data_IF_043272303680
#
_entry.id   IF_043272303680
#
_cell.length_a   1.000
_cell.length_b   1.000
_cell.length_c   1.000
_cell.angle_alpha   90.00
_cell.angle_beta   90.00
_cell.angle_gamma   90.00
#
_symmetry.space_group_name_H-M   'P 1'
#
loop_
_entity.id
_entity.type
_entity.pdbx_description
1 polymer ?
#
# COMPACT_ATOMS: atom_id res chain seq x y z
N UNK A 1 -16.18 20.28 -58.26
CA UNK A 1 -15.07 20.73 -57.73
C UNK A 1 -14.53 20.11 -56.14
N UNK A 2 -13.56 19.46 -56.11
CA UNK A 2 -13.34 18.71 -54.91
C UNK A 2 -12.43 20.00 -54.03
N UNK A 3 -12.91 19.54 -52.93
CA UNK A 3 -11.92 19.38 -51.50
C UNK A 3 -12.31 19.18 -50.46
N UNK A 4 -11.90 18.34 -49.17
CA UNK A 4 -10.75 17.40 -49.22
C UNK A 4 -10.50 16.94 -47.81
N UNK A 5 -11.21 15.97 -47.27
CA UNK A 5 -11.65 15.47 -46.05
C UNK A 5 -9.66 15.37 -45.74
N UNK A 6 -9.21 15.42 -44.65
CA UNK A 6 -8.14 15.18 -44.08
C UNK A 6 -8.18 14.34 -42.70
N UNK A 7 -8.05 13.20 -43.20
CA UNK A 7 -7.48 11.91 -41.96
C UNK A 7 -6.58 12.45 -41.41
N UNK A 8 -6.19 12.29 -40.44
CA UNK A 8 -4.96 12.48 -39.19
C UNK A 8 -4.67 11.29 -39.05
N UNK A 9 -3.18 11.19 -40.19
CA UNK A 9 -2.44 10.29 -39.92
C UNK A 9 -1.93 9.77 -38.20
N UNK A 10 -1.95 8.39 -37.48
CA UNK A 10 -0.95 8.40 -36.56
C UNK A 10 0.36 8.49 -35.96
N UNK A 11 0.60 9.44 -35.02
CA UNK A 11 2.02 10.27 -35.20
C UNK A 11 3.23 8.53 -35.04
N UNK A 12 4.01 8.60 -35.80
CA UNK A 12 4.68 7.13 -35.52
C UNK A 12 5.87 8.21 -34.24
N UNK A 13 5.52 7.35 -33.18
CA UNK A 13 7.04 7.61 -32.18
C UNK A 13 8.33 6.94 -32.25
N UNK A 14 8.84 7.62 -32.55
CA UNK A 14 10.98 7.20 -32.69
C UNK A 14 10.86 6.46 -31.52
N UNK A 15 11.60 5.09 -32.05
CA UNK A 15 12.72 4.10 -31.07
C UNK A 15 13.15 5.18 -30.64
N UNK A 16 13.83 5.40 -29.13
CA UNK A 16 14.55 6.27 -28.79
C UNK A 16 15.89 4.83 -27.99
N UNK A 17 16.65 4.52 -29.04
CA UNK A 17 17.67 3.57 -28.10
C UNK A 17 18.19 3.94 -26.99
N UNK A 18 17.77 3.29 -25.68
CA UNK A 18 18.65 3.83 -24.34
C UNK A 18 19.50 2.76 -24.22
N UNK A 19 21.03 3.27 -24.24
CA UNK A 19 21.53 2.28 -24.13
C UNK A 19 21.79 1.47 -22.74
N UNK A 20 22.14 -0.15 -22.96
CA UNK A 20 22.69 -0.11 -21.67
C UNK A 20 23.79 0.81 -20.96
N UNK A 21 23.54 1.14 -19.76
CA UNK A 21 24.22 1.72 -18.24
C UNK A 21 23.59 0.50 -17.36
N UNK A 22 24.54 -0.19 -16.99
CA UNK A 22 24.56 -1.13 -15.58
C UNK A 22 24.15 0.03 -14.57
N UNK A 23 23.29 0.23 -14.45
CA UNK A 23 22.56 1.66 -12.69
C UNK A 23 22.81 -0.15 -11.73
N UNK A 24 23.83 0.39 -11.34
CA UNK A 24 24.31 -0.19 -9.99
C UNK A 24 22.83 0.07 -8.85
N UNK A 25 21.81 -1.34 -9.21
CA UNK A 25 20.66 -0.57 -8.79
C UNK A 25 20.67 -0.55 -6.76
N UNK A 26 20.52 0.51 -6.68
CA UNK A 26 20.28 1.58 -5.48
C UNK A 26 19.27 0.39 -4.31
N UNK A 27 20.53 -0.29 -3.47
CA UNK A 27 20.04 -1.31 -2.36
C UNK A 27 19.50 -0.11 -1.28
N UNK A 28 19.49 0.75 -1.45
CA UNK A 28 19.16 1.74 0.08
C UNK A 28 17.63 2.45 -0.22
N UNK A 29 17.25 2.26 -1.59
CA UNK A 29 15.99 2.89 -1.93
C UNK A 29 14.89 1.54 -1.82
N UNK A 30 13.81 1.92 -1.00
CA UNK A 30 12.59 0.83 -0.89
C UNK A 30 11.67 1.28 -1.86
N UNK A 31 11.05 0.52 -2.78
CA UNK A 31 10.00 1.33 -3.52
C UNK A 31 8.57 0.80 -2.82
N UNK A 32 7.58 1.72 -2.75
CA UNK A 32 6.04 1.76 -1.99
C UNK A 32 5.64 0.07 -2.16
N UNK A 33 5.41 -0.72 -3.43
CA UNK A 33 5.18 -2.31 -3.30
C UNK A 33 6.59 -3.53 -3.26
N UNK A 34 7.39 -3.03 -2.51
CA UNK A 34 8.11 -3.62 -2.47
C UNK A 34 7.63 -5.01 -1.30
N UNK A 35 7.18 -4.56 -0.34
CA UNK A 35 6.68 -5.86 0.14
C UNK A 35 5.52 -6.97 -0.56
N UNK A 36 4.93 -6.19 -1.59
CA UNK A 36 3.47 -6.63 -2.29
C UNK A 36 4.41 -7.41 -3.19
N UNK A 37 5.55 -7.33 -4.53
CA UNK A 37 5.99 -7.67 -4.82
C UNK A 37 7.28 -8.96 -4.48
N UNK A 38 7.41 -8.94 -3.40
CA UNK A 38 8.54 -10.42 -2.61
C UNK A 38 7.01 -11.06 -1.92
N UNK A 39 5.98 -10.89 -1.72
CA UNK A 39 4.76 -11.60 -1.55
C UNK A 39 4.26 -12.45 -2.79
N UNK A 40 4.42 -11.50 -3.48
CA UNK A 40 3.80 -12.06 -4.96
C UNK A 40 4.54 -13.59 -5.79
N UNK A 41 6.74 -13.27 -5.73
CA UNK A 41 7.07 -13.63 -5.86
C UNK A 41 7.01 -14.95 -5.23
N UNK A 42 6.24 -15.52 -3.81
CA UNK A 42 6.46 -16.24 -3.20
C UNK A 42 5.09 -17.14 -2.97
N UNK A 43 4.13 -16.70 -4.05
CA UNK A 43 2.72 -17.32 -3.97
C UNK A 43 2.48 -19.07 -4.06
N UNK A 44 3.44 -19.49 -4.21
CA UNK A 44 3.80 -21.20 -4.20
C UNK A 44 3.66 -21.59 -2.80
N UNK A 45 2.73 -22.88 -2.62
CA UNK A 45 1.85 -23.66 -1.42
C UNK A 45 3.33 -24.18 -0.90
N UNK A 46 4.62 -24.07 -0.65
CA UNK A 46 5.55 -24.88 -0.23
C UNK A 46 5.35 -24.39 1.36
N UNK A 47 5.01 -25.48 2.42
CA UNK A 47 4.73 -24.93 3.73
C UNK A 47 6.39 -25.04 4.56
N UNK A 48 7.21 -25.09 3.49
CA UNK A 48 8.53 -25.47 4.32
C UNK A 48 9.38 -24.05 4.41
N UNK A 49 8.44 -22.53 3.89
CA UNK A 49 8.85 -21.36 3.85
C UNK A 49 8.63 -20.78 4.72
N UNK A 50 9.11 -19.75 5.41
CA UNK A 50 8.08 -18.93 6.47
C UNK A 50 7.01 -18.12 5.97
N UNK A 51 6.25 -17.79 7.33
CA UNK A 51 5.22 -17.02 7.23
C UNK A 51 5.73 -15.94 5.91
N UNK A 52 4.92 -15.88 4.96
CA UNK A 52 4.99 -14.62 4.03
C UNK A 52 5.69 -13.18 4.49
N UNK A 53 4.86 -12.65 5.12
CA UNK A 53 5.49 -11.55 6.20
C UNK A 53 6.79 -11.49 6.81
N UNK A 54 7.37 -12.75 7.16
CA UNK A 54 8.74 -12.99 7.99
C UNK A 54 10.12 -12.79 6.87
N UNK A 55 9.24 -13.74 5.50
CA UNK A 55 10.40 -13.58 4.46
C UNK A 55 10.76 -11.89 3.92
N UNK A 56 9.12 -11.22 3.77
CA UNK A 56 9.53 -10.00 3.73
C UNK A 56 10.30 -8.97 4.46
N UNK A 57 10.33 -9.34 6.07
CA UNK A 57 10.98 -8.85 6.77
C UNK A 57 12.61 -8.96 6.70
N UNK A 58 12.80 -10.68 6.45
CA UNK A 58 14.20 -11.22 6.47
C UNK A 58 14.53 -10.54 5.05
N UNK A 59 13.86 -10.32 4.28
CA UNK A 59 14.81 -10.15 2.36
C UNK A 59 15.13 -8.66 2.89
N UNK A 60 14.46 -8.03 3.34
CA UNK A 60 14.38 -6.22 3.63
C UNK A 60 15.24 -6.21 4.49
N UNK A 61 15.27 -6.74 5.55
CA UNK A 61 16.81 -6.78 6.29
C UNK A 61 18.19 -6.90 6.06
N UNK A 62 18.10 -7.97 4.81
CA UNK A 62 19.31 -8.57 3.96
C UNK A 62 19.74 -7.26 3.10
N UNK A 63 18.42 -7.12 2.82
CA UNK A 63 19.06 -5.34 1.67
C UNK A 63 19.55 -4.71 2.80
N UNK A 64 18.86 -4.47 3.66
CA UNK A 64 19.27 -3.23 4.53
C UNK A 64 20.58 -3.27 4.87
N UNK A 65 21.31 -4.23 5.18
CA UNK A 65 22.49 -4.82 5.51
C UNK A 65 23.16 -4.83 4.76
N UNK A 66 23.44 -5.02 3.20
CA UNK A 66 23.91 -4.88 2.22
C UNK A 66 23.78 -3.41 1.45
N UNK A 67 22.79 -2.38 2.10
CA UNK A 67 22.97 -1.05 1.84
C UNK A 67 23.47 -0.01 3.06
N UNK A 68 24.57 -0.45 3.96
CA UNK A 68 24.91 0.11 5.07
C UNK A 68 24.30 0.47 6.07
N UNK A 69 23.29 -0.67 6.27
CA UNK A 69 22.29 -0.70 7.49
C UNK A 69 21.08 0.54 7.73
N UNK A 70 20.49 1.09 6.39
CA UNK A 70 19.77 1.59 6.31
C UNK A 70 19.00 1.83 4.79
N UNK A 71 17.65 1.73 4.98
CA UNK A 71 16.55 1.76 3.79
C UNK A 71 15.63 3.27 3.62
N UNK A 72 15.50 3.75 3.19
CA UNK A 72 15.20 5.02 2.77
C UNK A 72 13.94 4.70 1.33
N UNK A 73 13.01 5.49 1.64
CA UNK A 73 11.92 5.23 0.62
C UNK A 73 10.79 6.10 0.48
N UNK A 74 9.85 6.99 -0.25
CA UNK A 74 8.76 7.89 -0.52
C UNK A 74 7.65 6.85 -0.87
N UNK A 75 6.71 7.53 -0.54
CA UNK A 75 4.88 7.41 -0.90
C UNK A 75 4.05 7.89 -1.02
N UNK A 76 3.22 7.64 -1.99
CA UNK A 76 2.09 8.33 -2.04
C UNK A 76 0.77 7.54 -2.03
N UNK A 77 1.18 6.44 -1.39
CA UNK A 77 0.56 5.53 -1.30
C UNK A 77 -0.96 5.97 -0.68
N UNK A 78 -2.14 5.88 -1.50
CA UNK A 78 -3.94 6.44 -0.70
C UNK A 78 -4.30 4.53 -0.40
N UNK A 79 -4.55 4.23 1.02
CA UNK A 79 -5.28 3.39 1.06
C UNK A 79 -6.81 3.11 1.44
N UNK A 80 -7.90 2.92 0.75
CA UNK A 80 -9.34 2.56 0.54
C UNK A 80 -9.94 1.74 0.41
N UNK A 81 -11.01 1.06 0.42
CA UNK A 81 -11.69 0.50 0.80
C UNK A 81 -11.29 -0.57 -0.67
N UNK A 82 -11.12 -1.83 -0.18
CA UNK A 82 -10.74 -2.80 -1.03
C UNK A 82 -9.45 -3.19 -1.31
N UNK A 83 -8.66 -2.53 -0.28
CA UNK A 83 -6.66 -2.53 -0.37
C UNK A 83 -6.56 -3.67 0.22
N UNK A 84 -5.95 -4.29 -0.56
CA UNK A 84 -5.63 -5.59 -0.38
C UNK A 84 -4.42 -5.41 0.96
N UNK A 85 -4.14 -5.34 2.53
CA UNK A 85 -3.77 -5.33 3.27
C UNK A 85 -2.53 -6.93 3.05
N UNK A 86 -1.05 -6.72 3.22
CA UNK A 86 -0.04 -7.74 2.73
C UNK A 86 0.56 -7.98 4.14
N UNK A 87 0.97 -7.15 4.74
CA UNK A 87 1.80 -7.21 6.13
C UNK A 87 0.81 -6.58 7.46
N UNK A 88 -0.15 -5.87 7.56
CA UNK A 88 -0.36 -5.59 8.69
C UNK A 88 -1.83 -6.47 8.86
N UNK A 89 -1.76 -7.01 9.80
CA UNK A 89 -3.22 -7.93 10.51
C UNK A 89 -4.08 -7.16 11.29
N UNK A 90 -3.39 -6.37 11.92
CA UNK A 90 -4.48 -4.99 12.45
C UNK A 90 -3.86 -3.77 12.47
N UNK A 91 -4.39 -2.84 12.97
CA UNK A 91 -4.09 -1.05 13.51
C UNK A 91 -4.54 -1.09 14.71
N UNK A 92 -3.74 -0.14 15.41
CA UNK A 92 -4.74 0.44 16.64
C UNK A 92 -3.97 2.44 16.73
N UNK A 93 -5.32 2.68 16.42
CA UNK A 93 -4.97 4.31 15.99
C UNK A 93 -6.48 5.04 16.67
N UNK A 94 -5.95 6.58 16.48
CA UNK A 94 -6.92 7.06 17.41
C UNK A 94 -8.47 6.87 16.43
N UNK A 95 -9.83 7.54 17.32
CA UNK A 95 -10.91 8.11 15.82
C UNK A 95 -10.81 9.19 15.42
N UNK A 96 -10.90 8.86 14.28
CA UNK A 96 -10.95 9.93 13.38
C UNK A 96 -12.39 10.63 12.69
N UNK A 97 -12.01 12.08 12.27
CA UNK A 97 -13.01 12.63 12.00
C UNK A 97 -13.94 11.98 10.58
N UNK A 98 -15.49 12.05 10.58
CA UNK A 98 -15.65 11.79 9.16
C UNK A 98 -14.68 12.50 8.25
N UNK A 99 -15.28 12.01 6.56
CA UNK A 99 -14.49 12.71 5.27
C UNK A 99 -12.88 12.70 5.32
N UNK A 100 -12.43 11.93 5.96
CA UNK A 100 -10.95 12.21 6.16
C UNK A 100 -10.23 10.98 5.83
N UNK A 101 -8.92 10.99 5.10
CA UNK A 101 -8.08 9.84 4.89
C UNK A 101 -7.76 8.78 5.45
N UNK A 102 -7.56 9.52 6.69
CA UNK A 102 -7.54 8.49 7.72
C UNK A 102 -8.58 7.53 7.99
N UNK A 103 -10.17 8.09 7.59
CA UNK A 103 -11.05 6.96 7.96
C UNK A 103 -11.28 6.62 6.64
N UNK A 104 -10.30 6.67 5.36
CA UNK A 104 -10.53 6.28 4.16
C UNK A 104 -9.70 4.52 4.43
N UNK A 105 -8.52 4.51 5.02
CA UNK A 105 -7.28 3.43 5.76
C UNK A 105 -8.45 2.77 6.48
N UNK A 106 -8.94 3.55 7.96
CA UNK A 106 -9.91 2.76 8.87
C UNK A 106 -10.46 1.93 8.03
N UNK A 107 -11.51 2.33 7.22
CA UNK A 107 -12.73 1.78 6.57
C UNK A 107 -12.09 0.66 5.33
N UNK A 108 -10.99 0.98 5.06
CA UNK A 108 -10.53 -0.03 4.11
C UNK A 108 -9.86 -1.88 5.27
N UNK A 109 -9.49 -1.28 6.38
CA UNK A 109 -9.03 -2.18 7.24
C UNK A 109 -9.75 -3.11 7.90
N UNK A 110 -11.47 -2.42 8.40
CA UNK A 110 -12.70 -2.72 8.50
C UNK A 110 -13.45 -3.62 7.47
N UNK A 111 -13.17 -3.32 6.41
CA UNK A 111 -14.02 -4.21 5.18
C UNK A 111 -14.92 -3.40 4.25
N UNK A 112 -15.33 -2.44 5.14
CA UNK A 112 -16.00 -1.54 4.11
C UNK A 112 -16.43 -0.37 4.79
N UNK A 113 -16.52 0.68 4.23
CA UNK A 113 -17.06 1.72 5.38
C UNK A 113 -18.20 2.11 6.03
N UNK A 114 -19.53 0.66 5.76
CA UNK A 114 -20.66 0.71 6.30
C UNK A 114 -20.14 0.07 7.70
N UNK A 115 -19.10 -1.00 8.12
CA UNK A 115 -18.80 -1.11 9.47
C UNK A 115 -18.27 -0.21 10.19
N UNK A 116 -17.26 0.83 9.44
CA UNK A 116 -16.69 1.78 10.23
C UNK A 116 -17.81 2.73 10.66
N UNK A 117 -18.44 2.93 9.82
CA UNK A 117 -19.56 3.90 10.30
C UNK A 117 -20.10 3.45 11.01
N UNK A 118 -20.77 2.09 11.16
CA UNK A 118 -21.21 1.44 12.90
C UNK A 118 -20.59 1.65 13.83
N UNK A 119 -19.30 1.37 13.78
CA UNK A 119 -18.32 1.45 14.68
C UNK A 119 -18.14 2.86 15.59
N UNK A 120 -17.94 4.12 14.67
CA UNK A 120 -18.23 5.22 14.97
C UNK A 120 -19.39 6.13 15.10
N UNK A 121 -20.68 5.33 15.19
CA UNK A 121 -22.12 5.78 14.86
C UNK A 121 -22.01 5.04 17.31
N UNK A 122 -21.59 3.94 17.02
CA UNK A 122 -21.34 3.38 19.16
C UNK A 122 -20.05 4.55 19.67
N UNK A 123 -19.26 4.57 18.89
CA UNK A 123 -18.45 5.70 19.36
C UNK A 123 -19.12 7.02 19.81
N UNK A 124 -19.78 7.64 18.90
CA UNK A 124 -20.51 8.85 19.28
C UNK A 124 -21.98 8.60 20.45
N UNK A 125 -22.41 7.50 20.56
CA UNK A 125 -23.15 7.32 21.29
C UNK A 125 -22.62 7.13 22.83
N UNK A 126 -21.33 6.81 22.82
CA UNK A 126 -20.90 6.43 24.25
C UNK A 126 -19.69 7.25 24.36
N UNK A 127 -19.92 8.67 23.84
CA UNK A 127 -19.10 9.89 23.85
C UNK A 127 -17.40 9.44 24.12
N UNK A 128 -17.19 8.36 23.34
CA UNK A 128 -15.49 8.22 23.10
C UNK A 128 -15.09 10.08 22.22
N UNK A 129 -13.77 10.09 23.24
CA UNK A 129 -13.06 11.21 22.75
C UNK A 129 -12.52 11.09 21.27
N UNK A 130 -12.11 12.00 20.74
CA UNK A 130 -11.52 11.65 18.74
C UNK A 130 -10.36 12.50 18.53
N UNK A 131 -9.70 12.24 17.57
CA UNK A 131 -8.37 12.86 17.34
C UNK A 131 -7.43 12.44 18.32
N UNK A 132 -6.21 13.43 18.60
CA UNK A 132 -4.68 13.08 18.40
C UNK A 132 -4.73 12.79 19.91
N UNK A 133 -5.54 13.32 21.00
CA UNK A 133 -5.37 12.89 22.32
C UNK A 133 -6.72 12.22 22.96
N UNK A 134 -7.68 11.99 22.17
CA UNK A 134 -8.83 10.74 22.10
C UNK A 134 -8.38 9.52 22.66
N UNK A 135 -9.44 8.98 22.14
CA UNK A 135 -9.56 7.23 22.71
C UNK A 135 -9.07 6.65 21.58
N UNK A 136 -8.30 5.47 21.94
CA UNK A 136 -8.04 4.45 20.40
C UNK A 136 -8.38 3.43 20.44
N UNK A 137 -8.69 3.03 19.19
CA UNK A 137 -9.28 1.88 18.36
C UNK A 137 -8.16 0.66 18.21
N UNK A 138 -8.67 -0.29 18.46
CA UNK A 138 -8.28 -1.33 17.97
C UNK A 138 -9.19 -2.08 16.93
N UNK A 139 -8.06 -2.15 15.81
CA UNK A 139 -9.29 -2.79 14.17
C UNK A 139 -8.36 -4.16 14.00
N UNK A 140 -8.92 -5.63 14.34
CA UNK A 140 -8.26 -6.74 13.68
C UNK A 140 -9.40 -6.83 12.33
N UNK A 141 -8.18 -7.51 11.10
CA UNK A 141 -8.82 -8.20 10.18
C UNK A 141 -9.36 -9.23 10.67
N UNK A 142 -10.44 -9.73 10.17
CA UNK A 142 -10.57 -11.19 10.05
C UNK A 142 -9.45 -12.12 9.48
N UNK A 143 -8.99 -13.15 10.29
CA UNK A 143 -7.73 -14.25 9.54
C UNK A 143 -8.46 -14.85 8.22
N UNK A 144 -8.14 -14.60 7.11
CA UNK A 144 -9.20 -15.31 5.99
C UNK A 144 -8.26 -17.02 6.18
#
# INVERSE_FOLDING_TARGET
MAHGGSRGRPMRGTRGTRGGGSATADLGHLGQWEAYRIAAEQSGTDPTLPPLRVEVLMRLHARARAAGGRLYGSTSLCIAPGYPFAMCDGLITNFHAPDSTLMCLVSALMGSAANAREVYEHAVKQRYRYLSYGDSSFIARARR
#
